data_IF_086252318661
#
_entry.id   IF_086252318661
#
_cell.length_a   1.000
_cell.length_b   1.000
_cell.length_c   1.000
_cell.angle_alpha   90.00
_cell.angle_beta   90.00
_cell.angle_gamma   90.00
#
_symmetry.space_group_name_H-M   'P 1'
#
loop_
_entity.id
_entity.type
_entity.pdbx_description
1 polymer ?
#
# COMPACT_ATOMS: atom_id res chain seq x y z
N UNK A 1 4.67 8.01 18.26
CA UNK A 1 4.60 8.43 16.42
C UNK A 1 4.54 7.93 15.45
N UNK A 2 4.08 7.33 14.58
CA UNK A 2 4.17 6.63 13.60
C UNK A 2 4.43 7.80 12.46
N UNK A 3 5.07 7.08 11.58
CA UNK A 3 4.93 7.18 10.38
C UNK A 3 4.76 6.73 8.81
N UNK A 4 3.94 6.82 8.31
CA UNK A 4 2.74 6.24 6.70
C UNK A 4 3.82 6.68 5.70
N UNK A 5 4.59 6.04 5.01
CA UNK A 5 5.71 6.20 4.14
C UNK A 5 5.41 5.24 2.75
N UNK A 6 5.57 5.41 1.63
CA UNK A 6 5.87 4.35 0.79
C UNK A 6 6.12 5.41 -0.89
N UNK A 7 6.06 4.63 -1.87
CA UNK A 7 5.98 5.34 -3.13
C UNK A 7 3.97 5.78 -3.26
N UNK A 8 4.13 6.32 -4.15
CA UNK A 8 2.89 6.79 -4.52
C UNK A 8 1.88 6.43 -5.00
N UNK A 9 2.55 5.76 -5.59
CA UNK A 9 1.32 4.41 -6.67
C UNK A 9 2.35 3.29 -6.45
N UNK A 10 1.69 2.09 -6.10
CA UNK A 10 2.74 0.56 -6.29
C UNK A 10 3.18 0.00 -7.55
N UNK A 11 3.96 -0.26 -8.10
CA UNK A 11 4.54 -0.17 -9.67
C UNK A 11 5.23 -1.71 -9.62
N UNK A 12 6.21 -1.75 -8.59
CA UNK A 12 6.94 -3.07 -8.33
C UNK A 12 6.95 -4.15 -7.13
N UNK A 13 7.12 -5.06 -6.97
CA UNK A 13 7.07 -5.70 -5.88
C UNK A 13 9.20 -5.24 -5.10
N UNK A 14 9.83 -4.56 -5.96
CA UNK A 14 11.12 -4.63 -5.93
C UNK A 14 11.70 -3.37 -5.50
N UNK A 15 10.94 -2.89 -6.29
CA UNK A 15 10.86 -0.43 -6.00
C UNK A 15 10.03 -0.95 -4.58
N UNK A 16 8.82 -1.30 -4.55
CA UNK A 16 8.51 -0.71 -3.05
C UNK A 16 9.22 -1.47 -1.69
N UNK A 17 9.96 -2.85 -2.34
CA UNK A 17 10.80 -3.12 -0.55
C UNK A 17 11.96 -2.57 -0.46
N UNK A 18 12.22 -2.45 -1.89
CA UNK A 18 13.69 -1.06 -1.47
C UNK A 18 13.04 0.43 -0.60
N UNK A 19 12.01 0.78 -1.15
CA UNK A 19 11.84 1.84 -0.66
C UNK A 19 11.14 1.33 1.14
N UNK A 20 10.74 0.68 1.55
CA UNK A 20 10.31 -0.06 2.75
C UNK A 20 11.25 0.09 3.47
N UNK A 21 12.04 -0.99 3.41
CA UNK A 21 13.76 -1.02 3.66
C UNK A 21 13.87 -0.07 4.46
N UNK A 22 13.96 0.91 3.46
CA UNK A 22 14.85 2.28 3.74
C UNK A 22 14.29 3.44 4.58
N UNK A 23 12.78 3.06 4.20
CA UNK A 23 12.08 3.72 5.51
C UNK A 23 11.98 3.14 6.77
N UNK A 24 12.09 1.60 6.67
CA UNK A 24 11.71 0.98 8.56
C UNK A 24 13.06 1.39 9.05
N UNK A 25 14.51 1.53 8.09
CA UNK A 25 15.79 1.64 8.58
C UNK A 25 15.49 2.53 9.93
N UNK A 26 15.08 3.94 8.92
CA UNK A 26 15.36 5.10 9.62
C UNK A 26 14.28 5.29 10.72
N UNK A 27 13.18 4.38 10.32
CA UNK A 27 12.04 4.32 11.76
C UNK A 27 12.69 3.64 12.94
N UNK A 28 13.25 2.80 12.34
CA UNK A 28 14.11 1.52 13.90
C UNK A 28 15.01 2.46 14.39
N UNK A 29 15.77 3.01 13.64
CA UNK A 29 16.98 3.99 14.39
C UNK A 29 16.22 5.09 15.73
N UNK A 30 15.30 5.85 15.20
CA UNK A 30 14.56 6.68 16.02
C UNK A 30 13.19 6.01 17.05
N UNK A 31 12.91 4.69 16.78
CA UNK A 31 12.03 4.06 17.50
C UNK A 31 11.07 4.23 17.13
N UNK A 32 10.42 4.08 15.69
CA UNK A 32 9.12 4.78 15.19
C UNK A 32 8.62 3.88 14.77
N UNK A 33 6.95 3.94 14.47
CA UNK A 33 6.49 2.81 14.04
C UNK A 33 6.08 3.37 12.71
N UNK A 34 6.56 2.17 11.61
CA UNK A 34 6.69 2.56 10.31
C UNK A 34 5.55 1.66 9.71
N UNK A 35 4.77 2.48 9.05
CA UNK A 35 3.41 1.94 8.08
C UNK A 35 4.03 1.97 6.97
N UNK A 36 3.98 0.61 5.99
CA UNK A 36 4.16 1.05 4.71
C UNK A 36 2.79 1.70 3.86
N UNK A 37 2.60 2.58 3.04
CA UNK A 37 1.81 2.78 2.44
C UNK A 37 2.18 2.83 0.43
N UNK A 38 0.92 2.55 -0.33
CA UNK A 38 0.93 2.52 -1.95
C UNK A 38 -0.19 2.38 -2.19
N UNK A 39 -0.56 3.44 -3.22
CA UNK A 39 -2.12 2.84 -3.98
C UNK A 39 -1.70 2.07 -5.15
N UNK A 40 -2.51 1.29 -5.23
CA UNK A 40 -2.81 -0.08 -6.13
C UNK A 40 -3.51 1.00 -7.32
N UNK A 41 -3.88 1.99 -7.12
CA UNK A 41 -4.42 2.62 -8.19
C UNK A 41 -4.78 4.10 -7.96
N UNK A 42 -4.61 4.98 -9.34
CA UNK A 42 -4.58 6.34 -8.61
C UNK A 42 -6.20 6.95 -9.78
N UNK A 43 -7.07 6.98 -8.71
CA UNK A 43 -8.40 7.46 -9.04
C UNK A 43 -8.33 8.91 -9.87
N UNK A 44 -7.49 9.51 -9.53
CA UNK A 44 -7.48 10.84 -11.10
C UNK A 44 -6.95 10.16 -12.17
N UNK A 45 -6.17 9.60 -12.34
CA UNK A 45 -5.63 9.00 -13.58
C UNK A 45 -5.95 8.88 -14.49
N UNK A 46 -5.82 9.09 -15.55
CA UNK A 46 -6.83 9.08 -17.35
C UNK A 46 -6.64 7.23 -17.32
N UNK A 47 -7.94 6.70 -17.59
CA UNK A 47 -8.00 5.39 -18.07
C UNK A 47 -7.62 5.50 -19.52
N UNK A 48 -7.50 6.12 -20.00
CA UNK A 48 -7.00 6.47 -21.98
C UNK A 48 -5.58 6.32 -21.80
N UNK A 49 -4.78 4.76 -22.35
CA UNK A 49 -3.33 5.04 -22.24
C UNK A 49 -2.96 5.25 -21.09
N UNK A 50 -3.10 4.99 -20.15
CA UNK A 50 -2.85 5.55 -18.75
C UNK A 50 -2.63 4.01 -18.25
N UNK A 51 -1.05 4.10 -17.67
CA UNK A 51 -0.80 3.12 -16.33
C UNK A 51 -1.49 3.13 -15.21
N UNK A 52 -2.46 2.15 -15.01
CA UNK A 52 -3.37 2.31 -13.63
C UNK A 52 -2.84 1.85 -12.57
N UNK A 53 -1.44 1.47 -12.44
CA UNK A 53 -0.47 0.50 -11.64
C UNK A 53 -0.42 -0.86 -11.96
N UNK A 54 -0.34 -1.65 -11.02
CA UNK A 54 -0.08 -3.34 -11.60
C UNK A 54 -1.64 -3.71 -10.99
N UNK A 55 -2.82 -3.53 -10.33
CA UNK A 55 -3.84 -3.87 -10.49
C UNK A 55 -3.75 -4.26 -8.82
N UNK A 56 -4.99 -4.65 -8.17
CA UNK A 56 -5.47 -5.03 -6.84
C UNK A 56 -5.06 -6.19 -6.44
N UNK A 57 -5.17 -7.23 -7.07
CA UNK A 57 -4.93 -8.44 -6.61
C UNK A 57 -3.26 -8.68 -6.58
N UNK A 58 -2.60 -8.14 -7.21
CA UNK A 58 -1.02 -8.25 -8.07
C UNK A 58 -0.49 -7.30 -6.00
N UNK A 59 -0.89 -6.14 -6.60
CA UNK A 59 -0.77 -5.49 -5.36
C UNK A 59 -0.34 -5.62 -4.12
N UNK A 60 -1.78 -6.43 -3.53
CA UNK A 60 -2.20 -6.87 -2.42
C UNK A 60 -0.96 -8.50 -1.65
N UNK A 61 -0.69 -9.05 -3.35
CA UNK A 61 0.31 -10.42 -3.47
C UNK A 61 1.57 -9.53 -2.65
N UNK A 62 1.75 -8.64 -3.20
CA UNK A 62 3.06 -8.04 -3.08
C UNK A 62 2.98 -7.70 -1.56
N UNK A 63 1.75 -6.68 -1.55
CA UNK A 63 2.20 -5.94 -0.01
C UNK A 63 2.62 -7.28 1.31
N UNK A 64 1.75 -8.62 0.69
CA UNK A 64 2.11 -9.74 1.85
C UNK A 64 3.45 -9.71 2.24
N UNK A 65 3.93 -10.04 0.59
CA UNK A 65 5.58 -10.17 0.28
C UNK A 65 6.41 -9.17 1.06
N UNK A 66 5.91 -7.72 1.15
CA UNK A 66 6.96 -6.70 2.00
C UNK A 66 6.31 -6.96 3.53
N UNK A 67 4.95 -7.63 3.92
CA UNK A 67 4.77 -7.98 5.44
C UNK A 67 5.76 -8.36 5.80
N UNK A 68 5.85 -10.03 4.85
CA UNK A 68 6.68 -11.02 5.22
C UNK A 68 7.76 -11.03 5.65
N UNK A 69 8.58 -10.08 4.56
CA UNK A 69 10.21 -10.17 4.58
C UNK A 69 10.31 -9.06 5.63
N UNK A 70 9.39 -8.21 5.67
CA UNK A 70 10.20 -6.55 6.84
C UNK A 70 9.22 -6.55 7.80
N UNK A 71 8.30 -7.50 8.19
CA UNK A 71 7.73 -7.24 9.46
C UNK A 71 7.24 -5.94 9.51
N UNK A 72 6.62 -5.23 8.38
CA UNK A 72 5.79 -3.68 8.92
C UNK A 72 4.58 -4.01 8.78
N UNK A 73 3.72 -3.03 8.96
CA UNK A 73 2.12 -3.35 8.97
C UNK A 73 2.36 -2.19 7.12
N UNK A 74 0.98 -2.55 6.92
CA UNK A 74 0.45 -1.87 5.41
C UNK A 74 -0.89 -1.09 5.10
N UNK A 75 -0.85 -0.19 4.57
CA UNK A 75 -2.08 1.10 4.61
C UNK A 75 -2.08 0.89 2.69
N UNK A 76 -2.80 1.11 2.62
CA UNK A 76 -3.83 1.32 1.00
C UNK A 76 -4.75 1.86 1.23
N UNK A 77 -5.27 2.73 0.00
CA UNK A 77 -6.07 3.78 -0.42
C UNK A 77 -7.34 3.09 -0.96
N UNK A 78 -8.79 2.37 -1.08
CA UNK A 78 -9.48 2.27 -1.67
C UNK A 78 -10.39 3.45 -2.53
N UNK A 79 -11.02 3.27 -3.60
CA UNK A 79 -11.79 3.99 -3.79
C UNK A 79 -13.62 3.56 -4.08
N UNK A 80 -13.35 2.45 -4.01
CA UNK A 80 -14.77 2.01 -4.01
C UNK A 80 -15.41 0.94 -3.48
N UNK A 81 -16.72 0.48 -2.63
CA UNK A 81 -17.15 -0.59 -1.71
C UNK A 81 -16.53 -1.76 -2.19
N UNK A 82 -16.71 -2.36 -3.61
CA UNK A 82 -16.54 -3.53 -4.43
C UNK A 82 -14.80 -4.18 -4.02
N UNK A 83 -13.59 -2.78 -3.85
CA UNK A 83 -12.63 -2.81 -2.91
C UNK A 83 -12.24 -2.88 -1.65
N UNK A 84 -13.23 -2.53 -1.28
CA UNK A 84 -13.30 -2.92 0.18
C UNK A 84 -13.39 -4.19 0.84
N UNK A 85 -14.67 -4.86 -0.13
CA UNK A 85 -15.10 -6.00 0.20
C UNK A 85 -13.97 -6.91 0.11
N UNK A 86 -13.43 -6.52 -1.57
CA UNK A 86 -12.34 -7.34 -1.96
C UNK A 86 -11.30 -7.96 -0.75
N UNK A 87 -10.76 -6.55 -0.12
CA UNK A 87 -9.33 -6.51 0.86
C UNK A 87 -10.13 -7.29 1.80
N UNK A 88 -11.16 -6.88 2.59
CA UNK A 88 -11.41 -7.61 3.69
C UNK A 88 -11.70 -8.99 3.96
N UNK A 89 -12.68 -9.71 3.01
CA UNK A 89 -12.98 -10.54 2.50
C UNK A 89 -11.85 -11.76 1.66
N UNK A 90 -11.15 -11.52 1.56
CA UNK A 90 -10.05 -12.04 0.86
C UNK A 90 -8.84 -11.73 1.15
N UNK A 91 -8.59 -10.68 1.03
CA UNK A 91 -6.89 -10.72 1.76
C UNK A 91 -6.93 -9.52 2.61
N UNK A 92 -7.33 -10.06 3.61
CA UNK A 92 -7.23 -9.40 4.68
C UNK A 92 -5.97 -8.94 5.65
N UNK A 93 -5.19 -10.47 5.52
CA UNK A 93 -4.15 -10.61 6.07
C UNK A 93 -2.86 -9.42 5.01
N UNK A 94 -3.27 -9.18 4.09
CA UNK A 94 -2.40 -7.76 3.24
C UNK A 94 -2.27 -6.76 3.71
N UNK A 95 -3.03 -6.39 4.25
CA UNK A 95 -3.36 -4.73 4.84
C UNK A 95 -4.02 -4.51 6.30
N UNK A 96 -3.17 -3.75 6.61
CA UNK A 96 -3.64 -3.44 7.90
C UNK A 96 -4.53 -2.36 8.52
N UNK A 97 -4.46 -1.24 7.43
CA UNK A 97 -5.19 0.18 7.72
C UNK A 97 -5.70 0.13 6.01
N UNK A 98 -7.23 0.80 5.89
CA UNK A 98 -7.69 1.38 5.28
C UNK A 98 -7.93 2.82 4.93
N UNK A 99 -7.32 3.18 3.88
CA UNK A 99 -7.59 4.69 3.72
C UNK A 99 -8.95 5.34 2.75
N UNK A 100 -9.91 6.13 3.29
CA UNK A 100 -10.98 6.07 2.80
C UNK A 100 -10.54 8.16 1.84
N UNK A 101 -10.49 7.98 0.81
CA UNK A 101 -9.94 9.03 0.05
C UNK A 101 -11.30 10.42 0.76
N UNK A 102 -10.93 11.38 0.93
CA UNK A 102 -11.60 12.62 1.42
C UNK A 102 -12.92 12.75 0.41
N UNK A 103 -12.57 12.71 -1.06
CA UNK A 103 -13.74 12.94 -2.09
C UNK A 103 -15.00 11.64 -2.18
N UNK A 104 -14.56 10.86 -1.39
CA UNK A 104 -15.46 9.48 -1.49
C UNK A 104 -16.39 9.29 -0.36
N UNK A 105 -16.34 10.55 0.76
CA UNK A 105 -16.75 10.83 2.07
C UNK A 105 -18.26 11.40 1.82
#
# INVERSE_FOLDING_TARGET
>A
MRIIAGPCQHESLEQSLEIAKECKRVCDKYNIEYYFKASYDKANRSSLGGKRGVGLVNTLNDFTSIKENLGVKTLTDVHDIDQIEKIVGVFNDAVDVLQIPAFLC
#
